data_IF_553882130808
#
_entry.id   IF_553882130808
#
_cell.length_a   1.000
_cell.length_b   1.000
_cell.length_c   1.000
_cell.angle_alpha   90.00
_cell.angle_beta   90.00
_cell.angle_gamma   90.00
#
_symmetry.space_group_name_H-M   'P 1'
#
loop_
_entity.id
_entity.type
_entity.pdbx_description
1 polymer ?
#
# COMPACT_ATOMS: atom_id res chain seq x y z
N UNK A 1 19.80 15.18 -7.37
CA UNK A 1 19.26 14.78 -6.08
C UNK A 1 18.03 13.51 -6.21
N UNK A 2 18.36 12.49 -5.28
CA UNK A 2 17.63 11.09 -5.13
C UNK A 2 16.46 11.98 -3.89
N UNK A 3 15.20 12.34 -4.45
CA UNK A 3 14.14 12.33 -3.65
C UNK A 3 13.49 11.30 -3.33
N UNK A 4 13.83 11.27 -1.75
CA UNK A 4 13.01 10.05 -1.20
C UNK A 4 12.32 10.17 -0.97
N UNK A 5 11.20 9.36 -1.38
CA UNK A 5 9.80 9.56 -1.18
C UNK A 5 9.21 9.30 -0.23
N UNK A 6 8.50 10.03 0.85
CA UNK A 6 8.11 9.58 2.27
C UNK A 6 7.27 8.47 2.31
N UNK A 7 7.27 7.74 3.27
CA UNK A 7 6.98 5.80 3.91
C UNK A 7 5.32 6.87 3.35
N UNK A 8 4.74 7.32 4.35
CA UNK A 8 3.32 7.63 3.95
C UNK A 8 2.98 7.60 2.31
N UNK A 9 3.71 8.32 1.89
CA UNK A 9 3.63 8.55 0.16
C UNK A 9 3.83 7.32 -0.49
N UNK A 10 4.35 6.20 -0.46
CA UNK A 10 4.85 4.88 -0.74
C UNK A 10 3.44 4.27 -0.63
N UNK A 11 3.31 3.92 1.18
CA UNK A 11 2.12 3.27 1.68
C UNK A 11 0.85 3.80 0.73
N UNK A 12 0.54 5.20 0.36
CA UNK A 12 -0.60 5.55 -0.33
C UNK A 12 -0.37 5.34 -1.55
N UNK A 13 0.69 5.24 -2.14
CA UNK A 13 0.73 5.02 -3.47
C UNK A 13 0.61 3.23 -3.72
N UNK A 14 0.83 2.24 -2.65
CA UNK A 14 0.49 1.24 -2.93
C UNK A 14 -0.93 0.74 -2.64
N UNK A 15 -1.88 1.30 -1.41
CA UNK A 15 -2.71 0.76 -1.24
C UNK A 15 -3.60 1.95 -2.70
N UNK A 16 -3.67 2.62 -3.06
CA UNK A 16 -3.97 3.34 -4.66
C UNK A 16 -3.87 2.22 -5.99
N UNK A 17 -2.98 1.68 -5.96
CA UNK A 17 -2.44 0.98 -7.17
C UNK A 17 -2.87 -0.48 -6.92
N UNK A 18 -3.30 -1.16 -5.52
CA UNK A 18 -3.91 -2.29 -4.92
C UNK A 18 -5.71 -2.20 -5.50
N UNK A 19 -6.10 -1.09 -4.60
CA UNK A 19 -7.42 -0.20 -5.19
C UNK A 19 -7.62 -0.81 -6.99
N UNK A 20 -6.79 0.57 -7.00
CA UNK A 20 -6.93 0.23 -9.27
C UNK A 20 -6.85 -1.42 -9.56
N UNK A 21 -5.99 -2.29 -9.18
CA UNK A 21 -6.11 -4.17 -9.75
C UNK A 21 -7.24 -4.64 -9.21
N UNK A 22 -8.34 -3.93 -8.67
CA UNK A 22 -9.88 -4.25 -8.11
C UNK A 22 -10.61 -3.52 -8.78
N UNK A 23 -10.54 -2.42 -9.35
CA UNK A 23 -11.73 -1.77 -10.06
C UNK A 23 -12.47 -1.11 -9.08
N UNK A 24 -11.31 -0.99 -7.94
CA UNK A 24 -12.24 -0.29 -6.60
C UNK A 24 -11.61 1.28 -6.40
N UNK A 25 -12.11 1.95 -5.28
CA UNK A 25 -12.09 3.41 -5.48
C UNK A 25 -12.06 3.79 -3.99
N UNK A 26 -11.11 5.09 -3.47
CA UNK A 26 -11.24 5.20 -1.92
C UNK A 26 -12.70 5.22 -1.19
N UNK A 27 -13.99 5.50 -1.65
CA UNK A 27 -14.88 5.21 -1.56
C UNK A 27 -15.41 4.14 -1.03
N UNK A 28 -14.84 2.88 -1.14
CA UNK A 28 -15.07 1.45 -0.64
C UNK A 28 -13.74 1.11 0.37
N UNK A 29 -13.14 2.25 1.03
CA UNK A 29 -12.66 1.96 2.40
C UNK A 29 -13.46 2.49 3.50
N UNK A 30 -14.28 3.34 2.86
CA UNK A 30 -15.25 3.90 4.03
C UNK A 30 -16.05 2.92 5.18
N UNK A 31 -16.64 2.01 4.46
CA UNK A 31 -16.97 0.86 5.80
C UNK A 31 -15.92 -0.06 6.30
N UNK A 32 -15.46 -0.68 5.13
CA UNK A 32 -13.91 -1.21 6.12
C UNK A 32 -13.30 -0.28 7.33
N UNK A 33 -12.89 0.49 6.99
CA UNK A 33 -12.12 1.35 8.12
C UNK A 33 -13.40 1.65 9.75
N UNK A 34 -14.64 2.32 9.29
CA UNK A 34 -15.48 2.99 10.22
C UNK A 34 -15.27 3.99 9.89
N UNK A 35 -14.51 4.93 9.23
CA UNK A 35 -14.17 6.43 9.12
C UNK A 35 -15.28 7.15 7.96
N UNK A 36 -15.89 8.13 8.55
CA UNK A 36 -16.61 9.23 7.21
C UNK A 36 -15.30 9.17 5.87
N UNK A 37 -16.07 9.55 4.80
CA UNK A 37 -15.27 9.97 3.35
C UNK A 37 -14.49 10.64 3.87
N UNK A 38 -14.59 12.12 4.25
CA UNK A 38 -13.36 12.79 4.28
C UNK A 38 -12.02 12.62 4.90
N UNK A 39 -12.69 11.51 6.16
CA UNK A 39 -11.23 11.10 7.12
C UNK A 39 -10.80 9.44 6.15
N UNK A 40 -10.93 9.58 5.24
CA UNK A 40 -10.74 8.97 3.91
C UNK A 40 -9.68 9.50 3.09
N UNK A 41 -10.45 10.21 2.36
CA UNK A 41 -9.73 10.85 1.18
C UNK A 41 -8.38 11.95 2.26
N UNK A 42 -8.26 12.12 3.52
CA UNK A 42 -7.59 13.25 3.97
C UNK A 42 -6.37 11.73 4.49
N UNK A 43 -6.55 10.78 4.35
CA UNK A 43 -5.50 9.51 4.34
C UNK A 43 -4.88 9.48 3.30
N UNK A 44 -5.84 9.27 2.23
CA UNK A 44 -5.35 8.98 0.51
C UNK A 44 -4.39 10.12 -0.19
N UNK A 45 -5.05 11.50 0.67
CA UNK A 45 -3.99 12.35 0.35
C UNK A 45 -2.40 12.79 0.98
N UNK A 46 -2.53 11.60 1.94
CA UNK A 46 -1.36 12.09 3.06
C UNK A 46 -0.94 13.49 3.87
N UNK A 47 -2.48 13.76 3.86
CA UNK A 47 -2.71 15.08 4.78
C UNK A 47 -2.58 14.61 6.06
N UNK A 48 -3.11 13.28 6.42
CA UNK A 48 -3.27 12.36 7.80
C UNK A 48 -2.63 10.93 7.23
N UNK A 49 -1.93 10.67 8.50
CA UNK A 49 -1.04 8.77 8.09
C UNK A 49 -2.50 8.34 8.49
N UNK A 50 -2.23 7.29 7.89
CA UNK A 50 -3.18 5.08 8.39
C UNK A 50 -1.98 5.23 9.58
N UNK A 51 -2.57 4.63 10.58
CA UNK A 51 -2.49 4.03 11.39
C UNK A 51 -1.72 2.22 11.50
N UNK A 52 -1.46 1.65 12.00
CA UNK A 52 -1.53 0.39 11.73
C UNK A 52 -3.12 -0.74 11.93
N UNK A 53 -3.04 -0.26 12.27
CA UNK A 53 -4.98 -0.83 12.67
C UNK A 53 -5.57 -0.95 11.59
N UNK A 54 -5.14 0.67 10.97
CA UNK A 54 -6.32 1.01 9.57
C UNK A 54 -5.84 0.19 8.24
N UNK A 55 -4.62 0.32 8.50
CA UNK A 55 -3.42 -0.67 7.21
C UNK A 55 -4.14 -1.99 7.48
N UNK A 56 -4.09 -2.78 8.25
CA UNK A 56 -4.75 -4.43 8.38
C UNK A 56 -6.06 -3.97 8.28
N UNK A 57 -6.58 -3.53 8.31
CA UNK A 57 -8.23 -3.40 7.98
C UNK A 57 -8.33 -3.59 6.82
N UNK A 58 -7.47 -2.55 5.40
CA UNK A 58 -7.29 -2.84 4.61
C UNK A 58 -6.82 -3.18 3.82
N UNK A 59 -5.73 -4.34 4.57
CA UNK A 59 -5.33 -5.34 3.64
C UNK A 59 -6.21 -6.21 3.85
N UNK A 60 -6.98 -7.04 4.73
CA UNK A 60 -8.06 -7.72 5.23
C UNK A 60 -9.17 -6.92 3.77
N UNK A 61 -9.30 -6.18 3.83
CA UNK A 61 -10.67 -5.89 2.62
C UNK A 61 -10.29 -6.62 1.64
N UNK A 62 -8.68 -5.95 1.16
CA UNK A 62 -8.52 -6.50 -0.50
C UNK A 62 -8.10 -7.60 -0.91
N UNK A 63 -7.75 -8.59 0.33
CA UNK A 63 -7.53 -9.83 0.41
C UNK A 63 -5.78 -10.30 0.24
N UNK A 64 -4.93 -8.78 0.93
CA UNK A 64 -3.41 -9.12 0.70
C UNK A 64 -3.18 -8.59 2.33
N UNK A 65 -1.24 -9.23 1.51
CA UNK A 65 -0.35 -9.00 2.96
C UNK A 65 -0.28 -7.29 2.85
N UNK A 66 -0.19 -6.80 4.20
CA UNK A 66 -0.13 -5.43 4.79
C UNK A 66 0.93 -4.82 3.78
N UNK A 67 2.37 -5.83 3.85
CA UNK A 67 4.02 -5.62 2.91
C UNK A 67 3.31 -4.86 1.88
N UNK A 68 1.88 -6.09 1.11
CA UNK A 68 2.34 -5.85 -0.25
C UNK A 68 2.12 -4.17 -0.83
N UNK A 69 1.61 -3.20 0.22
CA UNK A 69 1.41 -1.43 -0.24
C UNK A 69 2.55 -1.25 -0.82
N UNK A 70 4.12 -1.97 0.19
CA UNK A 70 5.39 -1.41 -0.09
C UNK A 70 5.94 -2.06 -1.65
N UNK A 71 5.56 -2.78 -2.01
CA UNK A 71 6.07 -3.32 -3.20
C UNK A 71 6.08 -2.70 -4.47
N UNK A 72 6.44 -1.95 -4.77
CA UNK A 72 6.69 -1.09 -6.30
C UNK A 72 6.64 -2.20 -6.99
N UNK A 73 5.72 -1.78 -8.13
CA UNK A 73 5.56 -2.53 -9.65
C UNK A 73 6.76 -2.10 -9.96
N UNK A 74 7.96 -2.75 -10.43
CA UNK A 74 8.99 -2.34 -11.17
C UNK A 74 10.28 -2.41 -10.60
N UNK A 75 10.31 -2.14 -9.15
CA UNK A 75 11.70 -2.72 -8.61
C UNK A 75 11.86 -4.29 -8.63
N UNK A 76 13.26 -4.71 -9.26
CA UNK A 76 13.70 -6.19 -9.03
C UNK A 76 13.71 -6.42 -7.13
N UNK A 77 13.39 -6.63 -6.33
CA UNK A 77 13.39 -7.65 -5.32
C UNK A 77 14.70 -8.27 -6.11
N UNK A 78 16.31 -7.91 -5.78
CA UNK A 78 17.10 -8.84 -5.60
C UNK A 78 17.16 -9.96 -5.08
N UNK A 79 16.02 -10.88 -5.32
CA UNK A 79 16.05 -12.68 -5.09
C UNK A 79 15.87 -13.13 -6.58
N UNK A 80 17.34 -12.95 -6.55
CA UNK A 80 17.73 -13.75 -8.03
C UNK A 80 18.88 -14.51 -7.54
N UNK A 81 19.26 -15.94 -6.43
CA UNK A 81 19.34 -16.68 -7.07
C UNK A 81 21.48 -16.83 -7.06
N UNK A 82 21.98 -16.83 -5.66
CA UNK A 82 23.46 -17.60 -6.02
C UNK A 82 23.31 -19.09 -5.66
N UNK A 83 23.11 -20.11 -5.81
CA UNK A 83 22.50 -21.14 -5.54
C UNK A 83 23.59 -21.99 -6.66
N UNK A 84 24.86 -21.22 -7.06
CA UNK A 84 25.83 -21.87 -7.84
C UNK A 84 27.15 -21.95 -7.97
N UNK A 85 28.11 -22.56 -7.16
CA UNK A 85 29.37 -22.96 -7.81
C UNK A 85 29.68 -24.16 -6.79
N UNK A 86 28.58 -25.16 -7.11
CA UNK A 86 29.72 -26.72 -6.41
C UNK A 86 30.05 -27.67 -7.88
N UNK A 87 30.73 -27.48 -8.36
CA UNK A 87 30.91 -27.70 -9.69
C UNK A 87 32.93 -27.68 -9.86
#
# INVERSE_FOLDING_TARGET
MSSTTSLTARLVGGIKAELARRDLNGHDLVAPLGLGRNAVYARLRGDRPFDVVEIEKIATFLGVDPLAFFEMPGVPTRASESEEVAA
#
